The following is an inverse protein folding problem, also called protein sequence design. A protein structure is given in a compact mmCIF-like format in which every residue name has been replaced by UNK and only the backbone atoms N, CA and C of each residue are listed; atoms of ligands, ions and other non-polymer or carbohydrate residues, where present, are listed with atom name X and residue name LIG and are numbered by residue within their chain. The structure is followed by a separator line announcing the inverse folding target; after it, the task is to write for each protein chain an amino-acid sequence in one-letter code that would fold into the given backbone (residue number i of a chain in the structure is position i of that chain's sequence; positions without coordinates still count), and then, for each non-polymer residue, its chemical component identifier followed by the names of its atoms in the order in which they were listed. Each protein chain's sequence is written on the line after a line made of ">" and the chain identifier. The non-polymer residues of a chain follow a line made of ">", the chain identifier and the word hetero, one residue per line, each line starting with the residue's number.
data_IF_370751353358
#
_entry.id   IF_370751353358
#
_cell.length_a   1.000
_cell.length_b   1.000
_cell.length_c   1.000
_cell.angle_alpha   90.00
_cell.angle_beta   90.00
_cell.angle_gamma   90.00
#
_symmetry.space_group_name_H-M   'P 1'
#
loop_
_entity.id
_entity.type
_entity.pdbx_description
1 polymer ?
#
# COMPACT_ATOMS: atom_id res chain seq x y z
N UNK A 1 -53.71 37.31 12.40
CA UNK A 1 -52.95 36.94 11.29
C UNK A 1 -53.32 35.14 11.12
N UNK A 2 -53.71 34.85 9.45
CA UNK A 2 -54.27 33.31 9.59
C UNK A 2 -52.99 32.22 8.91
N UNK A 3 -52.98 31.58 9.18
CA UNK A 3 -52.49 30.23 8.80
C UNK A 3 -51.42 29.73 8.03
N UNK A 4 -50.62 28.75 8.13
CA UNK A 4 -51.42 27.49 8.46
C UNK A 4 -50.09 26.21 9.30
N UNK A 5 -51.07 25.48 9.94
CA UNK A 5 -50.09 23.92 9.83
C UNK A 5 -50.15 22.91 8.69
N UNK A 6 -48.83 22.70 8.27
CA UNK A 6 -48.27 21.79 7.52
C UNK A 6 -47.70 20.30 8.13
N UNK A 7 -48.02 19.58 8.02
CA UNK A 7 -47.84 17.64 8.71
C UNK A 7 -46.29 17.49 8.34
N UNK A 8 -45.83 16.41 9.18
CA UNK A 8 -44.37 15.87 9.07
C UNK A 8 -45.01 14.41 9.03
N UNK A 9 -44.82 13.56 7.92
CA UNK A 9 -45.15 12.66 7.53
C UNK A 9 -43.77 11.45 7.82
N UNK A 10 -44.52 9.87 8.91
CA UNK A 10 -43.76 9.36 9.75
C UNK A 10 -43.21 8.43 8.20
N UNK A 11 -41.56 8.24 8.12
CA UNK A 11 -41.26 7.38 7.26
C UNK A 11 -40.35 6.20 8.08
N UNK A 12 -41.42 4.97 8.81
CA UNK A 12 -40.46 4.09 8.81
C UNK A 12 -40.10 3.20 7.77
N UNK A 13 -38.72 3.22 7.63
CA UNK A 13 -38.04 2.25 6.56
C UNK A 13 -37.86 1.12 6.83
N UNK A 14 -38.54 -0.26 6.37
CA UNK A 14 -38.47 -1.07 6.69
C UNK A 14 -37.01 -2.16 6.37
N UNK A 15 -36.34 -2.38 7.54
CA UNK A 15 -35.11 -3.28 6.76
C UNK A 15 -35.20 -4.53 7.21
N UNK A 16 -35.73 -5.39 5.82
CA UNK A 16 -35.74 -6.70 5.57
C UNK A 16 -35.16 -6.61 3.64
N UNK A 17 -34.25 -7.26 3.35
CA UNK A 17 -34.42 -7.87 2.17
C UNK A 17 -32.53 -8.48 2.21
N UNK A 18 -32.30 -9.61 3.05
CA UNK A 18 -31.30 -10.70 2.58
C UNK A 18 -31.38 -10.87 1.73
N UNK A 19 -30.92 -10.98 0.27
CA UNK A 19 -30.87 -12.19 -0.42
C UNK A 19 -29.52 -12.45 -1.44
N UNK A 20 -28.84 -13.33 -0.61
CA UNK A 20 -27.64 -14.58 -1.29
C UNK A 20 -28.15 -15.09 -2.23
N UNK A 21 -26.92 -14.91 -3.56
CA UNK A 21 -27.33 -15.67 -4.88
C UNK A 21 -26.20 -16.35 -5.15
N UNK A 22 -25.66 -17.10 -4.60
CA UNK A 22 -24.43 -18.75 -4.79
C UNK A 22 -25.08 -18.92 -6.26
N UNK A 23 -24.31 -18.42 -7.32
CA UNK A 23 -24.96 -19.07 -8.91
C UNK A 23 -23.86 -19.72 -9.47
N UNK A 24 -23.26 -20.90 -8.81
CA UNK A 24 -22.67 -21.78 -9.75
C UNK A 24 -23.58 -22.92 -10.58
N UNK A 25 -23.37 -22.37 -11.99
CA UNK A 25 -24.36 -23.18 -12.72
C UNK A 25 -23.68 -25.15 -13.66
N UNK A 26 -23.66 -25.82 -13.28
CA UNK A 26 -23.48 -26.72 -14.03
C UNK A 26 -25.09 -27.01 -15.09
N UNK A 27 -24.39 -27.33 -16.19
CA UNK A 27 -25.70 -27.47 -16.90
C UNK A 27 -25.92 -28.88 -17.48
N UNK A 28 -27.45 -29.46 -17.04
CA UNK A 28 -28.25 -30.72 -17.29
C UNK A 28 -29.48 -30.59 -17.02
N UNK A 29 -30.05 -30.94 -18.24
CA UNK A 29 -31.36 -31.66 -18.02
C UNK A 29 -32.75 -30.79 -18.12
N UNK A 30 -33.48 -30.89 -19.39
CA UNK A 30 -34.42 -31.41 -19.57
C UNK A 30 -36.17 -31.10 -18.89
N UNK A 31 -37.16 -30.17 -19.70
CA UNK A 31 -38.19 -30.37 -20.07
C UNK A 31 -38.95 -30.40 -18.95
N UNK A 32 -40.23 -29.47 -18.97
CA UNK A 32 -41.62 -29.61 -18.39
C UNK A 32 -41.84 -27.84 -17.89
N UNK A 33 -42.51 -26.69 -18.59
CA UNK A 33 -43.70 -26.38 -18.71
C UNK A 33 -43.71 -25.26 -17.42
N UNK A 34 -42.82 -23.71 -17.90
CA UNK A 34 -44.30 -22.98 -17.15
C UNK A 34 -43.58 -21.88 -17.87
N UNK A 35 -43.84 -20.91 -18.92
CA UNK A 35 -43.73 -19.53 -19.25
C UNK A 35 -43.77 -18.59 -18.34
N UNK A 36 -43.18 -17.81 -17.09
CA UNK A 36 -42.95 -16.96 -16.69
C UNK A 36 -42.39 -16.17 -17.39
N UNK A 37 -42.79 -14.90 -17.62
CA UNK A 37 -41.62 -13.50 -18.83
C UNK A 37 -40.69 -13.68 -17.47
N UNK A 38 -40.06 -14.00 -17.36
CA UNK A 38 -38.64 -13.42 -16.96
C UNK A 38 -38.24 -12.01 -17.51
N UNK A 39 -38.91 -11.29 -16.78
CA UNK A 39 -37.82 -9.66 -17.04
C UNK A 39 -36.63 -9.81 -17.02
N UNK A 40 -35.41 -10.45 -18.09
CA UNK A 40 -34.20 -10.35 -17.74
C UNK A 40 -34.06 -8.90 -17.88
N UNK A 41 -33.67 -8.11 -16.52
CA UNK A 41 -33.07 -6.78 -16.95
C UNK A 41 -31.58 -7.02 -17.37
N UNK A 42 -31.66 -6.77 -18.62
CA UNK A 42 -30.54 -6.50 -19.52
C UNK A 42 -29.57 -5.46 -18.76
N UNK A 43 -28.82 -5.83 -17.90
CA UNK A 43 -28.11 -4.86 -16.83
C UNK A 43 -26.38 -4.96 -18.13
N UNK A 44 -26.04 -4.02 -18.63
CA UNK A 44 -25.27 -3.64 -19.51
C UNK A 44 -23.88 -4.41 -19.01
N UNK A 45 -23.48 -5.40 -19.65
CA UNK A 45 -21.98 -6.06 -19.21
C UNK A 45 -20.80 -5.46 -19.83
N UNK A 46 -20.22 -5.12 -18.65
CA UNK A 46 -18.55 -4.03 -18.85
C UNK A 46 -17.50 -5.43 -18.99
N UNK A 47 -16.97 -5.28 -19.94
CA UNK A 47 -15.99 -6.01 -20.30
C UNK A 47 -14.32 -5.03 -19.49
N UNK A 48 -13.36 -6.18 -19.12
CA UNK A 48 -12.62 -4.98 -18.95
C UNK A 48 -10.98 -5.73 -19.15
N UNK A 49 -10.27 -5.08 -20.20
CA UNK A 49 -9.09 -5.67 -21.43
C UNK A 49 -7.80 -4.80 -21.03
N UNK A 50 -6.89 -5.26 -21.22
CA UNK A 50 -5.35 -5.38 -20.77
C UNK A 50 -4.78 -5.63 -22.32
N UNK A 51 -4.35 -4.64 -23.20
CA UNK A 51 -3.56 -4.88 -24.25
C UNK A 51 -2.16 -4.50 -23.98
N UNK A 52 -0.73 -5.01 -24.17
CA UNK A 52 0.31 -5.01 -24.55
C UNK A 52 1.20 -5.67 -25.17
N UNK A 53 1.85 -4.79 -26.39
CA UNK A 53 2.16 -5.01 -27.93
C UNK A 53 1.00 -5.75 -28.86
N UNK A 54 1.67 -7.19 -28.51
CA UNK A 54 0.38 -7.66 -29.91
C UNK A 54 -0.41 -8.81 -28.98
N UNK A 55 0.00 -8.97 -26.92
CA UNK A 55 -0.54 -9.37 -26.22
C UNK A 55 -2.00 -8.45 -25.81
N UNK A 56 -3.06 -9.26 -25.62
CA UNK A 56 -4.51 -8.86 -24.90
C UNK A 56 -5.04 -9.73 -24.65
N UNK A 57 -5.47 -9.71 -23.49
CA UNK A 57 -6.44 -10.51 -22.43
C UNK A 57 -7.57 -9.80 -21.49
N UNK A 58 -8.27 -10.29 -20.77
CA UNK A 58 -9.71 -10.14 -20.23
C UNK A 58 -9.17 -9.79 -19.27
N UNK A 59 -9.38 -8.94 -17.77
CA UNK A 59 -9.40 -8.43 -16.72
C UNK A 59 -10.71 -8.71 -15.90
N UNK A 60 -10.37 -9.54 -14.89
CA UNK A 60 -11.57 -9.48 -13.76
C UNK A 60 -11.09 -8.26 -12.31
N UNK A 61 -12.74 -8.07 -11.90
CA UNK A 61 -11.88 -6.65 -10.87
C UNK A 61 -11.76 -7.32 -9.55
N UNK A 62 -11.12 -7.48 -9.13
CA UNK A 62 -11.17 -7.22 -7.35
C UNK A 62 -12.07 -6.64 -6.68
N UNK A 63 -12.81 -7.50 -6.15
CA UNK A 63 -14.14 -7.23 -5.90
C UNK A 63 -14.22 -7.03 -4.40
N UNK A 64 -14.46 -6.18 -3.57
CA UNK A 64 -14.60 -6.12 -1.85
C UNK A 64 -16.01 -4.67 -1.66
N UNK A 65 -16.10 -4.41 -0.53
CA UNK A 65 -16.91 -3.74 0.44
C UNK A 65 -16.17 -2.58 1.20
N UNK A 66 -14.51 -2.55 1.01
CA UNK A 66 -13.95 -1.67 1.66
C UNK A 66 -13.57 -0.58 0.70
N UNK A 67 -13.79 1.12 0.82
CA UNK A 67 -13.36 2.00 0.54
C UNK A 67 -12.11 1.66 0.23
N UNK A 68 -11.35 2.03 -1.40
CA UNK A 68 -9.79 1.62 -1.93
C UNK A 68 -8.81 2.40 -1.46
N UNK A 69 -8.84 3.30 -0.70
CA UNK A 69 -8.32 3.78 0.20
C UNK A 69 -7.72 3.40 1.35
N UNK A 70 -8.93 2.96 2.27
CA UNK A 70 -8.90 1.78 3.72
C UNK A 70 -8.57 0.48 3.01
N UNK A 71 -8.31 0.08 1.71
CA UNK A 71 -7.61 -1.03 1.73
C UNK A 71 -6.31 -1.29 0.70
N UNK A 72 -5.74 0.43 0.63
CA UNK A 72 -4.53 0.39 -0.07
C UNK A 72 -3.80 0.76 1.62
N UNK A 73 -4.27 1.63 2.27
CA UNK A 73 -3.63 1.70 3.44
C UNK A 73 -2.65 2.49 3.93
N UNK A 74 -2.66 3.48 3.44
CA UNK A 74 -1.47 4.60 3.33
C UNK A 74 -1.50 5.14 4.75
N UNK A 75 -0.08 4.93 5.48
CA UNK A 75 -0.33 5.19 6.30
C UNK A 75 1.12 6.54 6.99
N UNK A 76 0.39 7.50 7.09
CA UNK A 76 1.31 8.88 7.66
C UNK A 76 2.01 9.23 8.66
N UNK A 77 2.78 9.84 9.57
CA UNK A 77 2.88 10.30 10.83
C UNK A 77 1.81 11.66 10.69
N UNK A 78 1.44 11.85 12.42
CA UNK A 78 0.51 12.42 12.64
C UNK A 78 1.11 14.18 12.16
N UNK A 79 2.53 14.18 12.23
CA UNK A 79 3.13 15.33 11.90
C UNK A 79 3.02 16.36 9.92
N UNK A 80 1.99 15.17 9.65
CA UNK A 80 1.91 15.34 8.23
C UNK A 80 0.56 15.13 7.39
N UNK A 81 0.28 15.53 6.76
CA UNK A 81 -1.14 15.96 6.16
C UNK A 81 -1.14 16.08 4.74
N UNK A 82 -2.67 16.10 4.03
CA UNK A 82 -2.18 16.54 2.69
C UNK A 82 -3.79 15.78 1.95
N UNK A 83 -3.49 16.45 0.76
CA UNK A 83 -4.37 15.29 -0.17
C UNK A 83 -3.49 14.02 -0.74
N UNK A 84 -3.22 13.37 0.01
CA UNK A 84 -2.57 12.27 -0.42
C UNK A 84 -3.14 11.03 -0.45
N UNK A 85 -4.76 10.91 0.14
CA UNK A 85 -5.15 9.34 0.45
C UNK A 85 -4.91 8.85 1.75
N UNK A 86 -4.28 9.23 2.64
CA UNK A 86 -3.66 8.52 4.02
C UNK A 86 -4.76 8.07 4.73
N UNK A 87 -5.31 6.74 5.52
CA UNK A 87 -6.18 6.46 6.22
C UNK A 87 -6.22 6.81 8.04
N UNK A 88 -5.10 6.83 7.63
CA UNK A 88 -4.69 7.14 9.55
C UNK A 88 -3.25 7.81 9.44
N UNK A 89 -3.43 9.17 10.44
CA UNK A 89 -2.11 9.55 10.72
C UNK A 89 -1.70 8.35 12.13
N UNK A 90 -1.77 7.16 12.09
CA UNK A 90 -1.61 6.22 13.32
C UNK A 90 -0.19 5.85 13.47
N UNK A 91 0.63 5.16 14.45
CA UNK A 91 1.51 4.14 14.10
C UNK A 91 1.88 3.17 13.27
N UNK A 92 3.28 3.26 12.83
CA UNK A 92 3.69 2.90 11.99
C UNK A 92 3.55 1.69 11.56
N UNK A 93 4.28 0.54 10.34
CA UNK A 93 5.20 0.96 9.39
C UNK A 93 4.24 2.43 8.58
N UNK A 94 5.02 3.50 8.35
CA UNK A 94 4.71 4.55 7.59
C UNK A 94 5.70 4.91 6.15
N UNK A 95 4.66 5.42 5.16
CA UNK A 95 5.00 5.65 3.79
C UNK A 95 5.46 5.05 3.06
N UNK A 96 3.88 3.83 3.46
CA UNK A 96 4.19 2.62 2.35
C UNK A 96 2.53 1.92 2.53
N UNK A 97 2.44 1.04 1.50
CA UNK A 97 0.90 1.03 1.47
C UNK A 97 0.98 -0.81 2.59
N UNK A 98 0.39 -0.73 3.46
CA UNK A 98 0.21 -1.38 4.63
C UNK A 98 -0.49 -2.33 4.03
N UNK A 99 -1.70 -2.36 3.65
CA UNK A 99 -3.07 -3.10 3.30
C UNK A 99 -2.39 -4.02 2.25
N UNK A 100 -1.57 -3.38 1.56
CA UNK A 100 -1.14 -4.24 0.26
C UNK A 100 0.50 -4.59 0.12
N UNK A 101 1.18 -5.01 1.07
CA UNK A 101 2.39 -5.47 0.80
C UNK A 101 2.41 -6.42 0.46
N UNK A 102 1.41 -7.33 1.24
CA UNK A 102 1.21 -8.67 0.93
C UNK A 102 1.35 -9.53 -0.53
N UNK A 103 0.71 -8.23 -1.52
CA UNK A 103 0.97 -8.63 -3.14
C UNK A 103 2.13 -8.49 -3.55
N UNK A 104 3.29 -7.79 -3.31
CA UNK A 104 4.62 -7.98 -3.26
C UNK A 104 5.26 -8.54 -3.25
N UNK A 105 5.79 -9.06 -4.47
CA UNK A 105 7.38 -9.71 -4.15
C UNK A 105 8.17 -8.87 -4.23
N UNK A 106 9.75 -9.37 -3.85
CA UNK A 106 10.87 -8.13 -3.64
C UNK A 106 11.28 -7.28 -5.55
N UNK A 107 11.53 -6.56 -5.31
CA UNK A 107 11.73 -5.72 -6.62
C UNK A 107 10.51 -5.86 -7.78
N UNK A 108 9.13 -5.61 -7.14
CA UNK A 108 8.01 -6.08 -8.57
C UNK A 108 7.19 -4.75 -8.15
N UNK A 109 6.49 -4.69 -9.31
CA UNK A 109 5.20 -3.51 -9.14
C UNK A 109 4.01 -4.99 -9.89
N UNK A 110 3.24 -4.31 -9.02
CA UNK A 110 1.73 -4.95 -9.02
C UNK A 110 0.96 -3.77 -9.44
N UNK A 111 -0.17 -4.09 -10.20
CA UNK A 111 -1.31 -3.40 -10.75
C UNK A 111 -2.51 -4.41 -10.69
N UNK A 112 -3.74 -3.55 -10.55
CA UNK A 112 -5.06 -4.67 -10.70
C UNK A 112 -6.17 -2.98 -10.54
N UNK A 113 -7.60 -3.81 -10.91
CA UNK A 113 -8.53 -2.98 -11.07
C UNK A 113 -9.53 -3.73 -9.95
N UNK A 114 -9.77 -2.56 -9.17
CA UNK A 114 -10.61 -2.83 -7.68
C UNK A 114 -11.83 -2.21 -8.18
N UNK A 115 -12.97 -3.24 -7.36
CA UNK A 115 -14.61 -2.55 -7.63
C UNK A 115 -14.71 -2.62 -6.36
N UNK A 116 -14.78 -1.24 -5.35
CA UNK A 116 -14.84 -1.05 -3.97
C UNK A 116 -16.62 -0.40 -3.77
N UNK A 117 -17.14 0.30 -2.95
CA UNK A 117 -17.91 1.05 -2.14
C UNK A 117 -18.44 2.21 -3.23
N UNK A 118 -16.97 2.91 -3.70
CA UNK A 118 -16.93 4.10 -4.70
C UNK A 118 -16.75 3.77 -5.85
N UNK A 119 -16.75 2.72 -6.38
CA UNK A 119 -16.37 2.27 -7.98
C UNK A 119 -15.54 1.77 -8.69
N UNK A 120 -15.12 1.72 -9.86
CA UNK A 120 -13.75 0.91 -9.87
C UNK A 120 -12.81 1.88 -9.86
N UNK A 121 -11.52 1.30 -9.14
CA UNK A 121 -10.34 2.38 -9.13
C UNK A 121 -9.07 1.31 -9.88
N UNK A 122 -8.08 1.52 -10.64
CA UNK A 122 -6.71 1.40 -10.59
C UNK A 122 -5.50 1.46 -9.60
N UNK A 123 -5.76 0.41 -9.22
CA UNK A 123 -4.51 0.19 -8.22
C UNK A 123 -3.13 -0.01 -8.71
N UNK A 124 -2.01 0.50 -7.78
CA UNK A 124 -0.18 0.05 -8.76
C UNK A 124 0.05 0.32 -7.51
N UNK A 125 0.97 -0.42 -6.85
CA UNK A 125 1.65 -0.58 -5.69
C UNK A 125 3.32 -1.13 -6.52
N UNK A 126 4.17 -0.29 -6.05
CA UNK A 126 5.55 -0.80 -6.31
C UNK A 126 6.38 -0.93 -5.02
N UNK A 127 7.43 -1.80 -5.44
CA UNK A 127 8.67 -2.30 -4.42
C UNK A 127 8.14 -3.39 -3.56
N UNK A 128 8.18 -3.54 -2.17
CA UNK A 128 8.35 -4.37 -1.64
C UNK A 128 9.08 -5.38 -1.01
N UNK A 129 9.43 -6.11 -0.16
CA UNK A 129 10.78 -6.36 0.54
C UNK A 129 11.83 -5.32 0.83
N UNK A 130 12.73 -5.81 0.99
CA UNK A 130 14.23 -4.66 1.08
C UNK A 130 14.53 -4.60 0.05
N UNK A 131 13.57 -3.87 -0.58
CA UNK A 131 13.63 -3.22 -2.48
C UNK A 131 13.91 -1.71 -2.53
N UNK A 132 14.52 -0.98 -3.11
CA UNK A 132 14.62 0.50 -3.73
C UNK A 132 14.43 0.43 -5.12
N UNK A 133 13.69 1.59 -5.81
CA UNK A 133 13.52 1.70 -6.97
C UNK A 133 13.35 2.64 -7.86
N UNK A 134 12.85 3.38 -8.32
CA UNK A 134 12.34 4.65 -9.47
C UNK A 134 11.21 4.17 -10.12
N UNK A 135 10.00 4.67 -10.42
CA UNK A 135 9.22 4.10 -11.56
C UNK A 135 8.69 5.56 -12.31
N UNK A 136 8.70 5.84 -13.37
CA UNK A 136 7.90 6.75 -13.80
C UNK A 136 6.55 6.40 -14.70
N UNK A 137 5.77 6.75 -14.38
CA UNK A 137 4.69 6.70 -15.46
C UNK A 137 4.02 7.84 -16.05
N UNK A 138 3.46 7.92 -17.64
CA UNK A 138 3.36 8.57 -17.90
C UNK A 138 1.83 8.04 -18.87
N UNK A 139 0.76 8.35 -18.05
CA UNK A 139 -0.70 8.07 -18.27
C UNK A 139 -1.57 8.61 -18.79
N UNK A 140 -2.03 8.49 -20.07
CA UNK A 140 -2.90 9.02 -21.10
C UNK A 140 -4.06 8.79 -21.36
N UNK A 141 -5.33 9.32 -21.85
CA UNK A 141 -6.71 8.82 -21.98
C UNK A 141 -7.30 9.05 -20.25
N UNK A 142 -6.62 9.33 -19.05
CA UNK A 142 -7.15 9.59 -18.02
C UNK A 142 -9.00 10.34 -18.28
N UNK A 143 -9.78 9.56 -17.76
CA UNK A 143 -11.09 10.40 -17.90
C UNK A 143 -11.42 11.34 -16.90
N UNK A 144 -11.51 12.53 -17.55
CA UNK A 144 -12.17 13.80 -16.27
C UNK A 144 -12.75 14.10 -15.05
N UNK A 145 -13.25 12.62 -14.97
CA UNK A 145 -14.16 11.91 -14.09
C UNK A 145 -12.85 11.62 -12.76
N UNK A 146 -11.92 10.68 -13.30
CA UNK A 146 -10.93 10.30 -12.48
C UNK A 146 -9.87 11.03 -11.48
N UNK A 147 -9.68 10.46 -10.60
CA UNK A 147 -8.50 11.08 -9.57
C UNK A 147 -7.64 10.06 -8.97
N UNK A 148 -6.57 11.28 -8.50
CA UNK A 148 -5.51 9.85 -7.54
C UNK A 148 -6.27 10.36 -6.24
N UNK A 149 -6.51 9.16 -5.96
CA UNK A 149 -7.52 9.21 -4.50
C UNK A 149 -6.12 8.26 -3.24
N UNK A 150 -5.20 8.43 -4.01
CA UNK A 150 -4.09 7.63 -3.02
C UNK A 150 -3.16 8.59 -3.74
N UNK A 151 -1.54 8.87 -3.28
CA UNK A 151 -1.02 9.71 -4.28
C UNK A 151 0.68 9.77 -2.57
N UNK A 152 0.91 8.72 -2.77
CA UNK A 152 2.07 8.74 -1.82
C UNK A 152 3.19 9.63 -2.01
N UNK A 153 3.81 9.80 -0.95
CA UNK A 153 5.18 10.96 -0.89
C UNK A 153 4.28 12.17 -1.15
N UNK A 154 3.13 12.62 -1.11
CA UNK A 154 2.56 13.75 -1.49
C UNK A 154 2.41 14.57 0.18
N UNK A 155 3.28 14.76 0.83
CA UNK A 155 2.74 15.13 2.35
C UNK A 155 2.84 16.61 2.24
N UNK A 156 2.23 17.66 3.19
CA UNK A 156 1.89 18.75 3.68
C UNK A 156 2.11 18.64 5.19
N UNK A 157 2.94 19.69 5.59
CA UNK A 157 2.99 20.08 7.54
C UNK A 157 1.65 20.75 7.54
N UNK A 158 0.62 20.12 8.43
CA UNK A 158 -0.21 20.16 8.97
C UNK A 158 -0.98 22.39 9.01
N UNK A 159 0.43 22.68 9.97
CA UNK A 159 0.57 24.09 10.22
C UNK A 159 0.57 25.02 9.41
N UNK A 160 1.18 24.65 8.34
CA UNK A 160 1.37 25.88 7.08
C UNK A 160 0.72 25.26 5.89
N UNK A 161 0.53 24.32 5.63
CA UNK A 161 -0.05 23.71 4.65
C UNK A 161 1.13 23.63 3.11
N UNK A 162 2.73 23.62 3.70
CA UNK A 162 3.62 23.95 2.66
C UNK A 162 4.12 22.32 2.63
N UNK A 163 4.48 22.07 1.42
CA UNK A 163 5.06 20.64 0.54
C UNK A 163 5.85 20.45 1.99
N UNK A 164 5.98 18.83 2.27
CA UNK A 164 7.27 18.15 3.17
C UNK A 164 8.46 17.82 2.54
N UNK A 165 9.42 18.65 2.72
CA UNK A 165 10.85 18.53 2.22
C UNK A 165 11.27 16.83 1.87
N UNK A 166 10.58 15.92 2.64
CA UNK A 166 10.30 14.80 2.86
C UNK A 166 10.25 14.30 0.73
N UNK A 167 9.51 14.90 0.52
CA UNK A 167 8.25 14.46 -0.89
C UNK A 167 9.83 14.43 -2.11
N UNK A 168 9.84 13.19 -2.19
CA UNK A 168 10.83 12.57 -3.13
C UNK A 168 10.00 12.83 -4.59
N UNK A 169 8.54 12.15 -4.34
CA UNK A 169 7.90 11.91 -5.85
C UNK A 169 7.31 12.94 -6.31
N UNK A 170 7.38 12.72 -7.67
CA UNK A 170 6.95 14.37 -8.33
C UNK A 170 5.38 13.81 -9.22
N UNK A 171 4.49 14.67 -8.85
CA UNK A 171 2.75 14.24 -9.03
C UNK A 171 2.46 15.52 -10.23
N UNK A 172 2.50 14.95 -11.47
CA UNK A 172 1.26 15.94 -12.80
C UNK A 172 0.68 15.55 -12.97
N UNK A 173 -0.33 15.54 -12.44
CA UNK A 173 -1.72 15.21 -12.27
C UNK A 173 -2.88 15.66 -13.59
N UNK A 174 -2.76 16.97 -14.25
CA UNK A 174 -3.84 17.78 -14.49
C UNK A 174 -4.43 17.38 -16.06
N UNK A 175 -5.42 17.09 -16.25
CA UNK A 175 -5.93 17.17 -17.42
C UNK A 175 -6.41 15.65 -17.94
N UNK A 176 -5.91 15.20 -19.22
CA UNK A 176 -6.36 13.77 -19.43
C UNK A 176 -4.82 13.21 -19.78
N UNK A 177 -3.76 13.69 -19.34
CA UNK A 177 -2.41 12.79 -19.24
C UNK A 177 -1.58 13.53 -17.97
N UNK A 178 -1.36 12.45 -17.17
CA UNK A 178 -0.78 12.39 -15.94
C UNK A 178 0.65 11.79 -16.13
N UNK A 179 1.70 12.72 -15.22
CA UNK A 179 3.16 12.06 -15.32
C UNK A 179 3.52 11.77 -13.72
N UNK A 180 3.69 10.69 -13.34
CA UNK A 180 3.73 10.13 -12.05
C UNK A 180 5.06 10.25 -11.41
N UNK A 181 6.29 10.56 -11.23
CA UNK A 181 7.51 9.75 -10.90
C UNK A 181 7.67 9.09 -9.25
N UNK A 182 7.99 8.52 -9.33
CA UNK A 182 7.70 7.35 -7.98
C UNK A 182 9.38 7.26 -7.15
N UNK A 183 9.75 7.25 -6.21
CA UNK A 183 10.89 7.04 -5.78
C UNK A 183 10.71 5.93 -3.89
N UNK A 184 11.72 5.06 -3.81
CA UNK A 184 11.21 4.54 -2.45
C UNK A 184 12.83 4.23 -1.57
N UNK A 185 13.07 3.72 -0.73
CA UNK A 185 14.30 3.32 -0.33
C UNK A 185 13.48 1.99 0.40
N UNK A 186 14.75 0.99 1.14
CA UNK A 186 14.73 -0.47 2.17
C UNK A 186 13.04 -0.42 2.80
N UNK A 187 12.92 -1.36 2.18
CA UNK A 187 11.77 -1.95 2.95
C UNK A 187 10.44 -0.84 3.11
N UNK A 188 10.15 -0.05 2.15
CA UNK A 188 9.05 0.61 1.78
C UNK A 188 8.48 0.62 0.53
N UNK A 189 7.10 0.43 0.64
CA UNK A 189 6.45 0.79 -0.82
C UNK A 189 6.13 1.81 -1.87
N UNK A 190 5.98 1.79 -2.84
CA UNK A 190 5.40 3.13 -3.12
C UNK A 190 4.10 2.96 -4.32
N UNK A 191 3.19 3.83 -4.65
CA UNK A 191 2.17 4.20 -6.17
C UNK A 191 1.01 4.75 -5.35
N UNK A 192 0.09 4.52 -6.33
CA UNK A 192 -0.94 5.14 -5.76
C UNK A 192 -2.72 4.41 -6.45
N UNK A 193 -3.59 5.01 -6.06
CA UNK A 193 -4.69 4.82 -6.88
C UNK A 193 -5.74 5.91 -7.72
N UNK A 194 -5.57 5.33 -8.80
CA UNK A 194 -6.49 6.38 -10.33
C UNK A 194 -8.40 5.64 -9.64
N UNK A 195 -9.09 6.90 -8.77
CA UNK A 195 -10.39 6.29 -8.55
C UNK A 195 -11.31 7.10 -9.28
N UNK A 196 -12.54 6.55 -9.95
CA UNK A 196 -13.69 7.04 -9.91
C UNK A 196 -13.45 6.67 -11.68
N UNK A 197 -13.29 5.12 -12.08
CA UNK A 197 -13.54 4.75 -13.59
C UNK A 197 -14.40 4.04 -13.98
N UNK A 198 -15.12 4.85 -13.86
CA UNK A 198 -17.05 4.82 -13.93
C UNK A 198 -17.00 4.72 -15.86
N UNK A 199 -17.92 3.90 -15.97
CA UNK A 199 -18.09 3.70 -17.58
C UNK A 199 -17.13 3.50 -18.60
N UNK A 200 -17.38 3.53 -19.66
CA UNK A 200 -16.60 3.30 -21.09
C UNK A 200 -14.90 4.18 -20.56
N UNK A 201 -13.65 3.32 -20.76
CA UNK A 201 -12.83 4.18 -20.86
C UNK A 201 -11.19 3.25 -21.36
N UNK A 202 -10.84 4.10 -21.83
CA UNK A 202 -9.35 3.46 -22.71
C UNK A 202 -8.02 4.35 -21.76
N UNK A 203 -6.92 3.99 -20.76
CA UNK A 203 -6.09 4.11 -20.26
C UNK A 203 -4.56 4.10 -20.80
N UNK A 204 -3.84 4.61 -21.37
CA UNK A 204 -2.37 4.16 -21.81
C UNK A 204 -1.56 4.38 -20.88
N UNK A 205 -1.07 3.42 -20.31
CA UNK A 205 0.59 3.57 -19.07
C UNK A 205 1.72 3.83 -20.19
N UNK A 206 2.77 4.80 -20.12
CA UNK A 206 3.57 4.37 -20.58
C UNK A 206 4.59 4.61 -19.39
N UNK A 207 5.54 3.45 -19.38
CA UNK A 207 6.36 3.12 -18.39
C UNK A 207 7.61 3.79 -18.68
N UNK A 208 8.31 3.86 -17.20
CA UNK A 208 9.51 3.97 -17.23
C UNK A 208 10.55 3.05 -15.90
N UNK A 209 10.54 2.48 -15.96
CA UNK A 209 11.22 1.67 -14.97
C UNK A 209 12.90 1.73 -14.65
N UNK A 210 13.58 1.60 -13.83
CA UNK A 210 15.20 1.77 -13.70
C UNK A 210 15.66 2.77 -14.37
N UNK A 211 16.88 2.55 -15.44
CA UNK A 211 17.13 3.46 -16.09
C UNK A 211 16.51 4.46 -16.96
N UNK A 212 15.13 4.25 -17.31
CA UNK A 212 14.18 4.67 -18.23
C UNK A 212 13.48 5.70 -16.90
N UNK A 213 13.31 5.79 -16.16
CA UNK A 213 12.77 6.28 -14.85
C UNK A 213 13.10 7.80 -14.62
N UNK A 214 12.85 9.08 -14.41
CA UNK A 214 13.11 10.21 -14.36
C UNK A 214 13.43 10.59 -13.13
N UNK A 215 13.36 10.16 -12.33
CA UNK A 215 14.30 9.77 -10.61
C UNK A 215 15.67 9.30 -10.78
N UNK A 216 15.67 8.27 -11.90
CA UNK A 216 16.90 6.85 -12.03
C UNK A 216 18.15 7.72 -11.79
N UNK A 217 19.20 7.95 -10.69
CA UNK A 217 20.34 8.11 -10.37
C UNK A 217 20.37 9.78 -9.18
N UNK A 218 18.97 9.82 -9.20
CA UNK A 218 18.87 11.29 -8.16
C UNK A 218 18.96 10.76 -6.55
N UNK A 219 17.85 9.69 -6.65
CA UNK A 219 17.85 9.25 -5.17
C UNK A 219 18.15 7.93 -4.57
N UNK A 220 17.33 7.08 -4.64
CA UNK A 220 17.80 5.44 -4.44
C UNK A 220 17.95 4.72 -5.76
N UNK A 221 18.70 3.62 -5.40
CA UNK A 221 19.58 2.79 -6.40
C UNK A 221 18.40 1.54 -6.23
N UNK A 222 18.05 0.73 -7.34
CA UNK A 222 17.40 -0.71 -7.02
C UNK A 222 16.44 -0.77 -8.74
N UNK A 223 16.65 -1.86 -8.65
CA UNK A 223 15.97 -2.66 -10.18
C UNK A 223 14.52 -2.86 -9.89
N UNK A 224 14.03 -2.67 -10.35
CA UNK A 224 12.40 -3.22 -10.46
C UNK A 224 12.27 -4.39 -11.87
N UNK A 225 12.17 -5.81 -11.13
CA UNK A 225 12.76 -7.13 -12.14
C UNK A 225 11.15 -7.75 -13.07
N UNK A 226 9.69 -6.89 -11.58
CA UNK A 226 8.75 -7.12 -12.50
C UNK A 226 7.52 -6.58 -12.66
N UNK A 227 6.39 -6.40 -13.35
CA UNK A 227 5.60 -5.83 -13.45
C UNK A 227 4.56 -6.48 -13.91
N UNK A 228 3.41 -6.89 -13.05
CA UNK A 228 2.12 -7.70 -13.17
C UNK A 228 1.27 -7.18 -12.86
N UNK A 229 0.33 -7.30 -13.58
CA UNK A 229 -1.25 -7.04 -13.59
C UNK A 229 -1.87 -8.26 -12.45
N UNK A 230 -3.02 -8.17 -11.58
CA UNK A 230 -3.87 -9.32 -11.36
C UNK A 230 -5.30 -9.07 -11.45
N UNK A 231 -5.24 -10.28 -11.54
CA UNK A 231 -7.13 -10.20 -11.72
C UNK A 231 -7.46 -11.73 -11.36
N UNK A 232 -8.62 -11.82 -11.37
CA UNK A 232 -9.62 -12.82 -11.06
C UNK A 232 -10.16 -12.68 -9.16
N UNK A 233 -9.60 -13.36 -8.47
CA UNK A 233 -10.55 -13.06 -7.04
C UNK A 233 -9.36 -12.94 -5.75
N UNK A 234 -9.45 -12.34 -4.54
CA UNK A 234 -8.47 -12.27 -3.54
C UNK A 234 -8.40 -13.92 -3.30
N UNK A 235 -8.94 -14.68 -3.41
CA UNK A 235 -8.58 -16.12 -3.23
C UNK A 235 -7.95 -16.95 -4.30
N UNK A 236 -8.03 -16.36 -5.11
CA UNK A 236 -7.23 -16.89 -6.40
C UNK A 236 -6.64 -15.74 -7.60
N UNK A 237 -5.98 -15.30 -6.72
CA UNK A 237 -5.21 -14.33 -7.97
C UNK A 237 -4.09 -15.19 -8.77
N UNK A 238 -4.53 -14.61 -10.37
CA UNK A 238 -3.97 -14.84 -11.42
C UNK A 238 -2.54 -13.68 -11.71
N UNK A 239 -1.72 -13.54 -12.00
CA UNK A 239 -0.46 -12.79 -11.99
C UNK A 239 -0.02 -13.06 -13.67
N UNK A 240 -0.68 -11.68 -14.55
CA UNK A 240 -0.64 -11.74 -15.38
C UNK A 240 0.95 -10.69 -15.93
N UNK A 241 2.09 -11.46 -16.55
CA UNK A 241 3.36 -10.54 -16.45
C UNK A 241 3.03 -9.49 -17.76
N UNK A 242 3.95 -8.26 -17.37
CA UNK A 242 3.86 -7.04 -18.15
C UNK A 242 5.17 -7.15 -18.66
N UNK A 243 5.57 -6.30 -19.89
CA UNK A 243 6.58 -5.92 -19.79
C UNK A 243 6.84 -4.58 -19.38
N UNK A 244 8.68 -4.27 -19.39
CA UNK A 244 8.89 -3.02 -18.14
C UNK A 244 8.84 -1.86 -19.37
N UNK A 245 9.06 -2.31 -20.92
CA UNK A 245 9.55 -1.29 -21.43
C UNK A 245 7.95 -0.58 -22.74
N UNK A 246 7.18 -1.74 -22.65
CA UNK A 246 6.04 -1.33 -23.57
C UNK A 246 5.06 -0.88 -22.87
N UNK A 247 4.26 -0.06 -23.56
CA UNK A 247 3.29 0.77 -23.12
C UNK A 247 1.87 -0.25 -23.13
N UNK A 248 1.21 -0.24 -21.47
CA UNK A 248 -0.33 -0.74 -21.16
C UNK A 248 -0.95 -0.07 -21.80
N UNK A 249 -2.24 -0.56 -22.44
CA UNK A 249 -3.93 -0.26 -22.59
C UNK A 249 -4.48 -0.89 -21.54
N UNK A 250 -5.38 0.01 -20.95
CA UNK A 250 -6.36 -0.98 -19.78
C UNK A 250 -7.77 -0.42 -20.50
N UNK A 251 -8.73 -0.82 -21.04
CA UNK A 251 -9.86 -0.39 -21.48
C UNK A 251 -11.03 -1.13 -20.60
N UNK A 252 -12.20 -0.48 -20.67
CA UNK A 252 -13.68 -0.94 -20.45
C UNK A 252 -14.31 -0.49 -21.12
N UNK A 253 -15.63 -1.41 -22.04
CA UNK A 253 -15.99 -1.42 -23.01
C UNK A 253 -17.73 -1.75 -22.47
N UNK A 254 -18.86 -0.97 -22.62
CA UNK A 254 -19.95 -1.73 -22.02
C UNK A 254 -20.34 -2.53 -23.44
N UNK A 255 -20.24 -3.90 -23.34
CA UNK A 255 -20.93 -4.86 -24.46
C UNK A 255 -22.41 -5.63 -24.40
N UNK A 256 -23.16 -4.92 -25.16
CA UNK A 256 -24.62 -4.80 -25.09
C UNK A 256 -24.92 -5.75 -25.71
N UNK A 257 -25.63 -7.46 -25.30
CA UNK A 257 -25.68 -9.08 -25.92
C UNK A 257 -26.78 -8.54 -26.73
N UNK A 258 -26.41 -8.09 -27.94
CA UNK A 258 -27.38 -8.39 -29.00
C UNK A 258 -27.64 -9.34 -29.35
N UNK A 259 -28.91 -9.85 -28.42
CA UNK A 259 -29.68 -11.19 -28.99
C UNK A 259 -29.01 -11.42 -30.70
N UNK A 260 -28.46 -12.79 -30.31
CA UNK A 260 -28.04 -13.22 -31.83
C UNK A 260 -29.45 -13.40 -31.83
N UNK A 261 -30.07 -13.41 -33.44
CA UNK A 261 -31.74 -13.78 -34.05
C UNK A 261 -31.59 -15.38 -33.94
N UNK A 262 -32.47 -15.80 -33.55
CA UNK A 262 -32.10 -17.54 -33.31
C UNK A 262 -32.19 -17.77 -34.53
N UNK A 263 -31.02 -18.71 -34.67
CA UNK A 263 -30.52 -19.22 -36.18
C UNK A 263 -31.60 -20.56 -36.42
N UNK A 264 -31.98 -20.37 -37.36
CA UNK A 264 -32.55 -21.92 -37.34
C UNK A 264 -32.20 -23.24 -37.73
N UNK A 265 -33.14 -24.02 -36.93
CA UNK A 265 -32.12 -25.35 -36.62
C UNK A 265 -31.50 -25.49 -38.06
N UNK A 266 -29.98 -26.40 -37.94
CA UNK A 266 -28.74 -26.83 -38.31
C UNK A 266 -29.30 -27.92 -38.86
N UNK A 267 -29.69 -28.77 -39.99
CA UNK A 267 -29.72 -30.09 -40.62
C UNK A 267 -28.01 -31.28 -40.33
N UNK A 268 -28.75 -31.88 -39.61
CA UNK A 268 -28.01 -33.40 -39.15
C UNK A 268 -27.10 -33.30 -40.29
N UNK A 269 -25.38 -33.39 -40.58
CA UNK A 269 -24.52 -33.75 -41.40
C UNK A 269 -23.68 -34.79 -40.24
N UNK A 270 -23.42 -36.16 -41.01
CA UNK A 270 -22.39 -37.34 -40.36
C UNK A 270 -21.16 -36.83 -39.92
N UNK A 271 -20.65 -37.46 -38.57
CA UNK A 271 -19.04 -37.58 -38.08
C UNK A 271 -18.63 -37.73 -39.12
N UNK A 272 -17.08 -37.69 -39.58
CA UNK A 272 -15.79 -37.90 -39.77
C UNK A 272 -15.04 -37.54 -39.00
N UNK A 273 -14.11 -38.47 -38.70
CA UNK A 273 -12.94 -39.28 -37.71
C UNK A 273 -11.74 -38.13 -37.45
N UNK A 274 -11.04 -37.98 -36.61
CA UNK A 274 -9.78 -37.46 -36.56
C UNK A 274 -8.80 -38.39 -36.16
N UNK A 275 -7.59 -38.19 -36.87
CA UNK A 275 -6.38 -38.50 -37.00
C UNK A 275 -5.30 -38.07 -35.67
N UNK A 276 -4.84 -39.33 -34.93
CA UNK A 276 -4.15 -39.16 -34.42
C UNK A 276 -2.91 -38.75 -34.50
N UNK A 277 -2.21 -37.50 -33.18
CA UNK A 277 -0.65 -37.58 -33.18
C UNK A 277 -0.32 -37.24 -31.96
N UNK A 278 1.10 -38.05 -32.00
CA UNK A 278 2.14 -38.19 -30.63
C UNK A 278 2.84 -36.97 -30.49
N UNK A 279 2.77 -37.33 -29.20
CA UNK A 279 3.75 -35.99 -28.59
C UNK A 279 4.78 -36.14 -28.52
N UNK A 280 5.58 -34.93 -28.22
CA UNK A 280 7.10 -35.03 -28.36
C UNK A 280 7.90 -34.22 -26.74
N UNK A 281 8.32 -34.79 -26.55
CA UNK A 281 8.97 -34.48 -25.17
C UNK A 281 10.27 -33.54 -25.20
N UNK A 282 10.06 -32.45 -24.05
CA UNK A 282 10.93 -31.44 -24.15
C UNK A 282 12.52 -32.07 -23.26
N UNK A 283 13.85 -31.47 -23.31
CA UNK A 283 14.79 -31.81 -22.51
C UNK A 283 14.89 -30.78 -21.03
N UNK A 284 15.47 -31.37 -20.08
CA UNK A 284 15.61 -30.71 -18.93
C UNK A 284 17.17 -30.01 -18.98
N UNK A 285 17.67 -29.15 -18.82
CA UNK A 285 18.60 -28.40 -18.37
C UNK A 285 18.81 -27.95 -17.15
N UNK A 286 20.20 -28.74 -16.39
CA UNK A 286 20.73 -28.19 -14.75
C UNK A 286 21.19 -26.96 -14.88
N UNK A 287 21.09 -25.74 -13.54
CA UNK A 287 21.93 -24.63 -13.30
C UNK A 287 22.62 -25.08 -12.05
N UNK A 288 24.15 -24.45 -12.51
CA UNK A 288 25.37 -24.77 -12.00
C UNK A 288 25.39 -23.90 -10.81
N UNK A 289 26.02 -24.49 -9.28
CA UNK A 289 25.86 -23.83 -8.14
C UNK A 289 27.32 -22.38 -7.94
N UNK A 290 26.84 -21.47 -7.51
CA UNK A 290 27.91 -20.51 -7.13
C UNK A 290 28.45 -20.51 -5.44
N UNK A 291 29.74 -20.87 -5.15
CA UNK A 291 30.16 -20.52 -3.95
C UNK A 291 30.13 -19.08 -3.40
N UNK A 292 30.09 -19.31 -1.68
CA UNK A 292 29.95 -18.64 -1.14
C UNK A 292 31.52 -17.65 -0.48
N UNK A 293 31.47 -16.43 -0.41
CA UNK A 293 32.76 -16.50 0.36
C UNK A 293 32.33 -15.67 1.28
N UNK A 294 33.17 -16.33 2.66
CA UNK A 294 32.72 -16.00 3.80
C UNK A 294 34.01 -14.63 4.46
N UNK A 295 33.75 -14.48 5.46
CA UNK A 295 34.79 -13.81 6.58
C UNK A 295 35.83 -12.43 6.12
N UNK A 296 35.16 -11.41 6.94
CA UNK A 296 36.18 -10.92 8.74
C UNK A 296 35.50 -9.39 8.66
N UNK A 297 34.78 -9.33 9.85
CA UNK A 297 34.53 -8.69 10.93
C UNK A 297 33.51 -9.20 11.56
N UNK A 298 33.78 -10.08 12.48
CA UNK A 298 33.47 -10.65 13.32
C UNK A 298 34.27 -10.36 15.31
N UNK A 299 34.86 -9.44 15.51
CA UNK A 299 35.60 -9.52 16.74
C UNK A 299 35.62 -8.03 17.35
N UNK A 300 34.11 -7.74 17.93
CA UNK A 300 33.77 -6.54 18.65
C UNK A 300 32.68 -6.33 19.17
N UNK A 301 31.84 -7.42 19.42
CA UNK A 301 30.60 -7.40 19.87
C UNK A 301 30.78 -7.75 21.06
N UNK A 302 30.86 -6.55 22.08
CA UNK A 302 30.55 -6.42 23.34
C UNK A 302 29.07 -6.49 23.86
N UNK A 303 28.91 -7.69 24.70
CA UNK A 303 27.34 -8.44 25.15
C UNK A 303 26.31 -6.94 25.42
N UNK A 304 25.95 -6.23 24.91
CA UNK A 304 24.82 -5.04 25.27
C UNK A 304 23.61 -6.29 25.11
N UNK A 305 23.12 -6.88 26.76
CA UNK A 305 22.30 -7.34 26.84
C UNK A 305 20.97 -6.79 26.03
N UNK A 306 20.64 -7.09 25.34
CA UNK A 306 19.37 -6.66 24.58
C UNK A 306 18.05 -6.82 25.63
N UNK A 307 17.57 -5.51 25.65
CA UNK A 307 16.14 -5.27 26.55
C UNK A 307 15.28 -5.71 26.53
N UNK A 308 14.90 -6.53 27.91
CA UNK A 308 13.95 -7.58 27.47
C UNK A 308 12.56 -7.26 27.01
N UNK A 309 12.17 -5.59 26.97
CA UNK A 309 10.72 -5.35 26.40
C UNK A 309 11.29 -6.05 24.36
N UNK A 310 12.64 -5.97 24.12
CA UNK A 310 12.80 -6.28 22.55
C UNK A 310 11.96 -7.58 22.32
N UNK A 311 12.37 -8.41 23.24
CA UNK A 311 12.10 -9.67 23.30
C UNK A 311 10.79 -9.85 23.33
N UNK A 312 9.82 -9.52 24.36
CA UNK A 312 8.70 -9.33 24.39
C UNK A 312 7.58 -9.00 22.89
N UNK A 313 8.52 -7.86 22.54
CA UNK A 313 7.92 -7.07 21.43
C UNK A 313 7.93 -8.09 19.60
N UNK A 314 9.33 -8.74 19.77
CA UNK A 314 9.46 -9.63 18.69
C UNK A 314 8.71 -11.33 18.76
N UNK A 315 8.64 -11.32 20.24
CA UNK A 315 7.52 -12.31 20.44
C UNK A 315 5.54 -12.27 20.02
N UNK A 316 5.27 -10.92 20.29
CA UNK A 316 4.02 -10.68 19.69
C UNK A 316 4.16 -10.34 18.47
N UNK A 317 5.17 -9.74 17.91
CA UNK A 317 5.28 -10.19 16.44
C UNK A 317 4.71 -11.00 15.45
N UNK A 318 5.29 -12.36 16.17
CA UNK A 318 4.54 -13.54 15.80
C UNK A 318 3.11 -14.29 15.98
N UNK A 319 2.97 -13.15 17.15
CA UNK A 319 1.77 -14.06 17.39
C UNK A 319 0.34 -13.41 16.53
N UNK A 320 0.96 -11.80 16.09
CA UNK A 320 0.17 -11.01 15.54
C UNK A 320 0.54 -11.52 13.90
N UNK A 321 1.16 -12.57 13.92
CA UNK A 321 1.39 -13.17 11.92
C UNK A 321 0.71 -14.12 12.11
N UNK A 322 0.52 -14.84 13.51
CA UNK A 322 -0.76 -16.21 13.35
C UNK A 322 -1.87 -15.52 13.15
N UNK A 323 -2.18 -14.67 14.59
CA UNK A 323 -3.71 -13.96 14.44
C UNK A 323 -4.23 -13.59 12.70
N UNK A 324 -3.44 -13.12 12.32
CA UNK A 324 -3.46 -12.40 10.91
C UNK A 324 -3.54 -13.40 10.06
N UNK A 325 -2.72 -14.43 9.74
CA UNK A 325 -2.79 -15.69 9.19
C UNK A 325 -4.05 -16.61 9.37
N UNK A 326 -4.16 -16.62 10.65
CA UNK A 326 -6.19 -17.32 10.69
C UNK A 326 -7.23 -16.30 10.57
N UNK A 327 -7.25 -15.35 10.81
CA UNK A 327 -8.50 -14.33 10.29
C UNK A 327 -8.33 -14.72 8.70
N UNK A 328 -6.76 -14.77 7.96
CA UNK A 328 -6.94 -14.61 6.68
C UNK A 328 -7.40 -15.96 5.99
N UNK A 329 -7.19 -16.85 6.60
CA UNK A 329 -7.47 -18.33 6.53
C UNK A 329 -8.77 -18.21 6.53
N UNK A 330 -9.71 -18.07 7.53
CA UNK A 330 -11.31 -17.84 7.84
C UNK A 330 -11.65 -17.12 6.91
N UNK A 331 -11.21 -16.19 6.38
CA UNK A 331 -11.67 -15.10 5.06
C UNK A 331 -11.38 -15.63 3.92
N UNK A 332 -10.48 -16.50 3.55
CA UNK A 332 -10.34 -17.55 2.37
C UNK A 332 -11.37 -18.80 2.31
N UNK A 333 -11.63 -19.34 3.27
CA UNK A 333 -12.54 -20.13 3.27
C UNK A 333 -13.73 -19.72 3.31
N UNK A 334 -14.18 -18.74 3.37
CA UNK A 334 -15.67 -17.78 3.06
C UNK A 334 -16.40 -17.79 4.67
N UNK A 335 -15.87 -18.14 5.80
CA UNK A 335 -16.23 -17.78 6.68
C UNK A 335 -16.68 -16.11 7.05
N UNK A 336 -18.44 -16.30 6.86
CA UNK A 336 -18.76 -14.37 7.62
C UNK A 336 -18.16 -13.69 8.85
N UNK A 337 -17.43 -14.76 9.90
CA UNK A 337 -17.33 -14.22 11.13
C UNK A 337 -15.61 -13.11 10.98
N UNK A 338 -14.73 -13.75 9.87
CA UNK A 338 -13.69 -13.37 9.90
C UNK A 338 -13.50 -12.01 9.95
N UNK A 339 -14.24 -10.90 9.83
CA UNK A 339 -14.01 -9.67 9.90
C UNK A 339 -14.03 -9.67 11.46
N UNK A 340 -15.05 -9.80 12.77
CA UNK A 340 -14.64 -10.08 13.71
C UNK A 340 -13.46 -10.26 14.51
N UNK A 341 -13.05 -12.00 14.12
CA UNK A 341 -11.85 -12.18 14.72
C UNK A 341 -10.81 -11.24 14.04
N UNK A 342 -10.88 -10.38 13.20
CA UNK A 342 -9.52 -9.27 12.72
C UNK A 342 -9.81 -8.39 13.43
N UNK A 343 -10.92 -7.75 13.72
CA UNK A 343 -11.22 -6.89 14.74
C UNK A 343 -10.65 -6.74 16.49
N UNK A 344 -10.93 -8.10 16.38
CA UNK A 344 -10.79 -8.82 18.25
C UNK A 344 -8.84 -8.67 18.08
N UNK A 345 -8.44 -9.33 16.81
CA UNK A 345 -7.22 -9.38 16.85
C UNK A 345 -6.20 -7.48 16.78
N UNK A 346 -7.21 -6.93 16.04
CA UNK A 346 -6.46 -5.60 16.16
C UNK A 346 -6.92 -4.83 17.67
N UNK A 347 -7.63 -5.27 18.32
CA UNK A 347 -8.25 -4.59 19.72
C UNK A 347 -7.19 -5.41 20.47
N UNK A 348 -6.47 -6.75 20.60
CA UNK A 348 -5.64 -7.35 21.26
C UNK A 348 -4.03 -6.93 20.80
N UNK A 349 -4.07 -5.90 19.86
CA UNK A 349 -2.70 -5.62 19.33
C UNK A 349 -2.57 -4.40 20.22
N UNK A 350 -3.59 -3.61 20.30
CA UNK A 350 -3.69 -2.41 20.54
C UNK A 350 -3.31 -2.41 22.21
N UNK A 351 -3.89 -3.18 23.04
CA UNK A 351 -3.78 -3.81 24.05
C UNK A 351 -2.18 -4.40 24.33
N UNK A 352 -1.38 -4.73 23.81
CA UNK A 352 -0.34 -5.38 24.16
C UNK A 352 0.89 -4.28 23.82
N UNK A 353 0.40 -3.51 22.53
CA UNK A 353 1.20 -1.94 22.56
C UNK A 353 0.99 -1.45 23.62
N UNK A 354 0.37 -0.74 24.02
CA UNK A 354 0.56 0.04 25.65
C UNK A 354 1.23 -0.67 26.60
N UNK A 355 1.17 -2.18 26.67
CA UNK A 355 1.77 -2.29 27.92
C UNK A 355 3.81 -2.41 27.37
N UNK A 356 3.69 -2.87 26.22
CA UNK A 356 5.02 -2.35 25.56
C UNK A 356 5.31 -0.62 25.75
N UNK A 357 4.70 0.45 25.53
CA UNK A 357 4.85 1.75 25.39
C UNK A 357 5.59 1.56 26.97
N UNK A 358 4.37 1.55 27.96
CA UNK A 358 5.02 1.19 29.16
C UNK A 358 6.46 1.11 30.09
N UNK A 359 6.41 -0.35 29.66
CA UNK A 359 7.60 -0.91 29.72
C UNK A 359 8.72 -0.36 28.95
N UNK A 360 8.81 0.57 27.55
CA UNK A 360 10.01 0.94 26.72
C UNK A 360 10.33 2.44 28.20
N UNK A 361 9.07 2.89 28.12
CA UNK A 361 9.46 3.76 28.82
C UNK A 361 10.13 4.09 30.55
N UNK A 362 9.35 3.27 31.22
CA UNK A 362 10.05 2.85 32.56
C UNK A 362 11.92 2.24 32.15
N UNK A 363 11.89 1.33 30.90
CA UNK A 363 13.58 1.41 30.48
C UNK A 363 14.23 2.93 30.51
N UNK A 364 14.04 3.44 30.01
CA UNK A 364 14.75 4.98 29.65
C UNK A 364 14.57 5.69 30.98
N UNK A 365 14.19 5.87 31.65
CA UNK A 365 13.80 5.90 32.80
C UNK A 365 14.79 5.47 33.74
N UNK A 366 14.99 4.48 33.73
CA UNK A 366 16.36 3.63 34.60
C UNK A 366 17.49 4.05 33.52
N UNK A 367 17.83 3.97 32.39
CA UNK A 367 19.03 4.48 31.54
C UNK A 367 19.16 5.69 31.55
N UNK A 368 18.72 6.57 31.89
CA UNK A 368 18.92 8.30 32.21
C UNK A 368 19.59 8.27 33.38
N UNK A 369 19.20 7.42 34.64
CA UNK A 369 19.27 7.54 36.30
C UNK A 369 20.77 7.17 36.08
N UNK A 370 21.07 5.81 35.27
CA UNK A 370 22.89 5.26 35.29
C UNK A 370 23.48 6.57 34.49
N UNK A 371 23.36 6.82 33.50
CA UNK A 371 24.35 7.88 32.37
C UNK A 371 24.78 8.99 33.76
N UNK A 372 23.89 9.74 34.40
CA UNK A 372 24.07 10.94 35.60
C UNK A 372 25.56 10.44 36.78
N UNK A 373 25.75 9.31 37.37
CA UNK A 373 26.00 9.18 38.12
C UNK A 373 27.95 8.91 37.38
N UNK A 374 27.96 8.83 36.04
CA UNK A 374 29.41 8.33 35.69
C UNK A 374 30.44 9.67 35.50
N UNK A 375 29.12 11.03 34.99
CA UNK A 375 30.09 12.05 34.61
C UNK A 375 30.25 13.18 35.63
N UNK A 376 30.06 12.20 36.92
CA UNK A 376 30.80 13.61 38.11
C UNK A 376 32.38 13.11 38.56
N UNK A 377 32.96 12.06 37.87
CA UNK A 377 33.97 11.54 38.18
C UNK A 377 35.38 11.75 36.95
N UNK A 378 34.88 12.50 36.41
CA UNK A 378 35.85 12.94 34.94
C UNK A 378 35.83 14.49 35.06
N UNK A 379 35.12 15.21 35.66
CA UNK A 379 35.39 16.64 35.63
C UNK A 379 36.12 16.91 36.72
N UNK A 380 36.51 16.25 37.54
CA UNK A 380 37.73 16.28 38.64
C UNK A 380 38.96 16.14 38.46
N UNK A 381 39.38 15.12 37.27
CA UNK A 381 40.71 14.54 36.44
C UNK A 381 41.24 15.98 35.82
N UNK A 382 39.94 16.79 35.20
CA UNK A 382 41.17 17.85 34.14
C UNK A 382 41.05 19.07 35.05
N UNK A 383 40.65 19.58 36.25
CA UNK A 383 41.13 20.57 36.92
C UNK A 383 42.69 20.16 37.52
N UNK A 384 43.48 19.34 37.15
CA UNK A 384 44.43 18.97 37.75
C UNK A 384 45.78 19.21 36.80
N UNK A 385 45.89 19.44 35.50
CA UNK A 385 47.15 19.73 34.40
C UNK A 385 47.20 21.23 33.52
N UNK A 386 46.21 22.15 34.20
CA UNK A 386 46.67 23.46 33.75
C UNK A 386 48.24 24.37 34.43
N UNK A 387 49.35 23.57 34.21
CA UNK A 387 50.60 23.95 34.20
C UNK A 387 51.37 23.57 34.58
N UNK A 388 51.94 24.01 32.62
CA UNK A 388 53.50 24.42 32.23
C UNK A 388 53.15 25.38 30.45
N UNK A 389 53.78 26.62 30.73
CA UNK A 389 54.49 27.07 29.56
C UNK A 389 54.69 26.64 28.22
N UNK A 390 54.42 27.49 27.39
CA UNK A 390 55.24 27.55 25.98
C UNK A 390 54.97 28.82 25.32
N UNK A 391 55.51 30.21 25.67
CA UNK A 391 55.34 31.43 25.04
C UNK A 391 56.49 31.45 23.59
N UNK A 392 55.51 31.38 22.41
CA UNK A 392 56.49 31.94 21.20
C UNK A 392 55.04 32.33 20.45
N UNK A 393 55.32 33.71 20.26
CA UNK A 393 56.00 34.41 18.97
C UNK A 393 54.85 34.76 17.91
N UNK A 394 54.21 35.30 17.69
CA UNK A 394 53.98 36.84 16.82
C UNK A 394 55.11 36.29 15.35
N UNK A 395 54.61 35.89 14.42
CA UNK A 395 54.32 36.08 13.02
C UNK A 395 53.53 35.78 12.30
N UNK A 396 52.16 36.47 11.70
CA UNK A 396 52.01 37.20 10.43
C UNK A 396 51.84 36.46 9.39
N UNK A 397 50.47 36.00 9.17
CA UNK A 397 49.83 35.90 7.41
C UNK A 397 48.64 36.20 7.61
N UNK A 398 48.29 36.79 6.78
CA UNK A 398 47.03 37.45 5.96
C UNK A 398 45.95 36.40 6.03
N UNK A 399 44.63 38.03 6.33
CA UNK A 399 43.18 37.70 6.22
C UNK A 399 43.48 37.68 4.52
N UNK A 400 42.79 36.61 4.44
CA UNK A 400 41.40 36.46 3.09
C UNK A 400 40.40 34.95 3.33
N UNK A 401 39.24 35.33 3.24
CA UNK A 401 38.07 34.62 3.84
C UNK A 401 37.86 33.30 3.28
N UNK A 402 37.59 32.07 4.04
CA UNK A 402 36.85 30.83 3.98
C UNK A 402 36.08 30.92 5.43
N UNK A 403 34.72 31.13 5.16
CA UNK A 403 33.86 31.20 6.64
C UNK A 403 33.07 29.51 5.48
N UNK A 404 33.76 28.77 5.88
CA UNK A 404 33.02 27.61 6.20
C UNK A 404 32.78 26.65 6.73
N UNK A 405 31.96 27.18 8.02
CA UNK A 405 31.01 26.12 8.79
C UNK A 405 31.03 24.83 8.83
N UNK A 406 32.00 24.18 9.12
CA UNK A 406 31.58 22.46 9.16
C UNK A 406 31.57 22.22 10.80
N UNK A 407 29.94 22.72 11.22
CA UNK A 407 28.91 22.26 12.04
C UNK A 407 27.71 21.35 11.71
N UNK A 408 27.81 20.39 11.17
CA UNK A 408 26.88 19.69 11.03
C UNK A 408 27.48 18.03 11.36
N UNK A 409 27.34 17.64 12.35
CA UNK A 409 26.70 16.09 12.74
C UNK A 409 26.04 16.67 14.55
N UNK A 410 25.08 15.70 15.23
CA UNK A 410 24.72 15.54 16.22
C UNK A 410 23.29 17.05 16.81
N UNK A 411 22.55 16.89 15.91
CA UNK A 411 21.12 17.24 16.58
C UNK A 411 19.99 16.86 16.10
N UNK A 412 19.33 15.65 16.47
CA UNK A 412 18.49 14.71 16.07
C UNK A 412 17.94 13.83 16.66
N UNK A 413 17.43 14.05 17.65
CA UNK A 413 16.78 12.96 18.45
C UNK A 413 15.85 13.19 19.57
N UNK A 414 16.36 14.53 20.72
CA UNK A 414 15.43 15.29 22.03
C UNK A 414 14.43 16.58 21.62
N UNK A 415 13.63 16.56 21.36
CA UNK A 415 12.19 17.17 21.43
C UNK A 415 10.97 16.40 22.37
N UNK A 416 11.47 16.60 23.64
CA UNK A 416 10.48 16.50 24.86
C UNK A 416 9.15 17.10 24.18
N UNK A 417 8.55 17.23 23.73
CA UNK A 417 7.21 18.29 23.80
C UNK A 417 6.27 17.39 24.67
N UNK A 418 6.59 18.45 26.13
CA UNK A 418 5.69 18.59 27.10
C UNK A 418 4.24 18.98 26.74
N UNK A 419 3.40 17.96 26.42
CA UNK A 419 2.03 18.66 26.09
C UNK A 419 1.59 18.48 27.59
N UNK A 420 1.04 19.25 28.33
CA UNK A 420 -0.04 19.51 29.71
C UNK A 420 -1.12 19.05 29.13
N UNK A 421 -1.76 18.29 29.46
CA UNK A 421 -3.17 17.57 29.82
C UNK A 421 -3.88 18.77 30.36
N UNK A 422 -4.61 19.07 29.48
CA UNK A 422 -5.97 20.04 29.79
C UNK A 422 -7.51 19.26 29.01
N UNK A 423 -7.20 17.95 30.21
CA UNK A 423 -8.45 17.25 30.47
C UNK A 423 -9.59 18.15 31.51
N UNK A 424 -10.42 19.01 30.53
CA UNK A 424 -11.67 19.39 30.63
C UNK A 424 -12.87 18.52 30.71
N UNK A 425 -12.74 17.88 31.69
CA UNK A 425 -14.08 16.97 31.76
C UNK A 425 -15.61 18.11 31.74
N UNK A 426 -16.17 17.58 30.65
CA UNK A 426 -17.57 17.99 30.98
C UNK A 426 -18.84 17.05 30.83
N UNK A 427 -18.66 15.75 31.21
CA UNK A 427 -19.76 15.29 31.35
C UNK A 427 -21.04 16.01 31.88
N UNK A 428 -22.32 15.84 31.24
CA UNK A 428 -23.50 16.43 31.89
C UNK A 428 -25.00 15.29 31.02
N UNK A 429 -24.89 14.48 31.72
CA UNK A 429 -26.14 14.21 32.04
C UNK A 429 -27.31 15.04 32.09
N UNK A 430 -28.07 14.64 31.38
CA UNK A 430 -29.52 15.11 31.88
C UNK A 430 -30.72 14.10 31.39
N UNK A 431 -31.62 13.69 32.19
CA UNK A 431 -32.79 13.07 31.82
C UNK A 431 -33.91 14.27 31.16
N UNK A 432 -34.35 14.07 30.46
CA UNK A 432 -36.18 13.98 30.09
C UNK A 432 -36.69 13.41 29.07
#
# INVERSE_FOLDING_TARGET
>A
MKDPSSSRGDWSLNRRSALKLTGGLLLASALGGQAGAVHGFDTPQRVYRVKQGSREFEVSLLTGDVPVRELYDLRIPSYYSGDNGSTDPGEGPYYESVGLSYLLAESSTVMFLYHGPDGVSLVAVHGGGNSEGNVTWRVTGVPSSAKWLVKDDLYTYPDTGELARSNNDRWDVTGSEHVIDWTWRNSQTDGGVLGYLDGDFAITIYPGYNEAAALYGELYEGDIRSWQMLTGSWNSLTRQSLNLTDPVTITCETVVETETPVSPEPVEEEPTEPVEKEPTEPTKEEPAEKPTEQSRDQEREEKKEKPEWKEDRDEAREEWKEDRDEWQKKRDDGDDDWKEDRDEAREKRKEKREDWKDKRDEWKDDKDDDDDEDDDDDRDRKKGKKGKKGKRSDDDWDDEDDDRDDDWDDDDDDRDDDWDDDDDDDDDDDDD
#
